data_IF_905050008911
#
_entry.id   IF_905050008911
#
_cell.length_a   1.000
_cell.length_b   1.000
_cell.length_c   1.000
_cell.angle_alpha   90.00
_cell.angle_beta   90.00
_cell.angle_gamma   90.00
#
_symmetry.space_group_name_H-M   'P 1'
#
loop_
_entity.id
_entity.type
_entity.pdbx_description
1 polymer ?
#
# COMPACT_ATOMS: atom_id res chain seq x y z
N UNK A 1 -5.20 -7.95 -9.83
CA UNK A 1 -4.13 -8.58 -11.11
C UNK A 1 -5.19 -9.87 -12.03
N UNK A 2 -5.15 -9.86 -12.62
CA UNK A 2 -5.85 -10.38 -13.76
C UNK A 2 -4.95 -11.33 -14.57
N UNK A 3 -5.04 -12.50 -14.59
CA UNK A 3 -4.65 -13.76 -15.67
C UNK A 3 -5.39 -13.28 -16.98
N UNK A 4 -4.39 -13.86 -17.90
CA UNK A 4 -5.43 -13.23 -19.52
C UNK A 4 -5.70 -14.82 -20.27
N UNK A 5 -6.98 -14.66 -20.65
CA UNK A 5 -7.38 -16.00 -21.45
C UNK A 5 -7.07 -15.08 -23.22
N UNK A 6 -8.02 -16.69 -23.91
CA UNK A 6 -7.67 -16.34 -25.34
C UNK A 6 -9.54 -16.32 -25.12
N UNK A 7 -9.57 -14.50 -25.58
CA UNK A 7 -10.76 -13.71 -26.09
C UNK A 7 -10.80 -12.73 -24.94
N UNK A 8 -10.06 -12.80 -24.21
CA UNK A 8 -10.20 -12.15 -22.32
C UNK A 8 -8.93 -11.49 -22.53
N UNK A 9 -7.77 -10.60 -23.40
CA UNK A 9 -6.78 -10.52 -23.35
C UNK A 9 -6.89 -8.73 -23.04
N UNK A 10 -7.55 -8.06 -21.96
CA UNK A 10 -7.03 -6.91 -21.09
C UNK A 10 -7.59 -7.31 -19.76
N UNK A 11 -6.97 -6.27 -18.81
CA UNK A 11 -7.20 -5.99 -17.42
C UNK A 11 -8.07 -4.48 -18.01
N UNK A 12 -9.42 -4.27 -16.86
CA UNK A 12 -9.89 -2.63 -17.12
C UNK A 12 -10.63 -2.33 -15.90
N UNK A 13 -10.29 -1.04 -15.29
CA UNK A 13 -10.91 -0.79 -14.20
C UNK A 13 -10.69 0.65 -14.31
N UNK A 14 -11.95 0.74 -13.61
CA UNK A 14 -12.07 2.61 -13.26
C UNK A 14 -11.39 3.14 -12.06
N UNK A 15 -11.24 4.26 -11.82
CA UNK A 15 -10.44 5.02 -11.26
C UNK A 15 -11.76 5.78 -10.14
N UNK A 16 -11.76 5.35 -8.88
CA UNK A 16 -12.62 6.65 -7.76
C UNK A 16 -11.64 7.20 -7.18
N UNK A 17 -12.01 8.29 -6.44
CA UNK A 17 -11.18 8.96 -5.63
C UNK A 17 -11.99 9.25 -4.41
N UNK A 18 -11.77 9.27 -3.24
CA UNK A 18 -11.97 9.98 -2.07
C UNK A 18 -12.65 10.99 -2.11
N UNK A 19 -14.38 11.40 -1.81
CA UNK A 19 -15.14 12.80 -1.93
C UNK A 19 -14.48 14.12 -0.88
N UNK A 20 -12.97 13.43 0.44
CA UNK A 20 -12.60 14.78 0.87
C UNK A 20 -11.06 14.99 0.11
N UNK A 21 -10.99 14.17 -0.74
CA UNK A 21 -9.60 14.39 -1.32
C UNK A 21 -9.88 16.36 -2.19
N UNK A 22 -8.65 16.93 -1.62
CA UNK A 22 -9.30 17.90 -2.68
C UNK A 22 -8.50 18.10 -3.60
N UNK A 23 -7.72 17.08 -3.73
CA UNK A 23 -7.10 16.81 -5.39
C UNK A 23 -7.12 15.27 -5.98
N UNK A 24 -7.86 15.20 -6.87
CA UNK A 24 -8.25 13.87 -7.19
C UNK A 24 -6.77 13.48 -8.17
N UNK A 25 -5.57 12.59 -7.37
CA UNK A 25 -4.38 12.11 -8.11
C UNK A 25 -4.74 10.42 -7.98
N UNK A 26 -3.92 10.15 -8.81
CA UNK A 26 -4.02 8.34 -8.77
C UNK A 26 -2.70 8.16 -9.47
N UNK A 27 -1.75 7.63 -8.51
CA UNK A 27 -0.08 6.70 -9.20
C UNK A 27 -0.32 5.39 -9.39
N UNK A 28 -0.62 4.99 -10.74
CA UNK A 28 -1.06 3.54 -11.05
C UNK A 28 0.55 2.81 -11.55
N UNK A 29 1.20 1.96 -10.92
CA UNK A 29 2.24 0.90 -11.40
C UNK A 29 1.32 -0.48 -12.07
N UNK A 30 1.27 -0.43 -13.18
CA UNK A 30 1.07 -1.40 -14.01
C UNK A 30 2.07 -2.60 -14.63
N UNK A 31 2.14 -3.65 -14.20
CA UNK A 31 3.31 -4.46 -14.23
C UNK A 31 2.50 -5.78 -15.20
N UNK A 32 2.85 -6.18 -16.63
CA UNK A 32 3.08 -6.87 -17.71
C UNK A 32 3.70 -8.29 -16.96
N UNK A 33 3.66 -9.19 -18.14
CA UNK A 33 4.42 -10.49 -17.57
C UNK A 33 5.95 -10.42 -18.42
N UNK A 34 6.93 -11.07 -17.84
CA UNK A 34 8.00 -11.15 -18.52
C UNK A 34 8.01 -11.83 -20.40
N UNK A 35 8.95 -10.83 -21.15
CA UNK A 35 9.26 -11.24 -22.22
C UNK A 35 7.16 -11.25 -23.21
N UNK A 36 6.65 -10.62 -22.75
CA UNK A 36 5.04 -10.02 -22.82
C UNK A 36 4.62 -9.11 -23.67
N UNK A 37 4.10 -8.59 -24.13
CA UNK A 37 3.97 -7.45 -25.00
C UNK A 37 2.66 -6.46 -23.92
N UNK A 38 3.17 -5.67 -23.52
CA UNK A 38 2.36 -4.45 -22.62
C UNK A 38 1.72 -3.51 -23.60
N UNK A 39 0.14 -3.03 -23.45
CA UNK A 39 -0.11 -1.70 -24.24
C UNK A 39 -1.38 -1.43 -23.21
N UNK A 40 -1.20 -0.02 -22.66
CA UNK A 40 -2.38 0.59 -21.65
C UNK A 40 -2.00 2.48 -22.14
N UNK A 41 -3.84 2.23 -21.81
CA UNK A 41 -4.20 3.50 -22.36
C UNK A 41 -5.05 3.72 -21.13
N UNK A 42 -5.38 5.52 -21.01
CA UNK A 42 -6.20 6.02 -19.75
C UNK A 42 -7.56 6.62 -20.91
N UNK A 43 -8.73 6.20 -20.14
CA UNK A 43 -9.92 6.10 -21.09
C UNK A 43 -10.62 7.36 -20.25
N UNK A 44 -11.89 7.69 -20.89
CA UNK A 44 -13.27 8.59 -19.89
C UNK A 44 -14.29 7.26 -20.37
N UNK A 45 -14.99 7.05 -19.36
CA UNK A 45 -16.23 5.93 -18.82
C UNK A 45 -17.19 6.61 -19.04
N UNK A 46 -18.28 6.29 -19.25
CA UNK A 46 -19.49 6.66 -18.99
C UNK A 46 -20.20 5.70 -17.82
N UNK A 47 -19.61 6.15 -16.87
CA UNK A 47 -20.51 5.73 -15.75
C UNK A 47 -21.64 4.68 -15.36
N UNK A 48 -23.04 5.02 -16.35
CA UNK A 48 -23.96 4.52 -15.85
C UNK A 48 -23.90 2.62 -16.88
N UNK A 49 -23.34 3.37 -18.46
CA UNK A 49 -23.08 2.10 -19.40
C UNK A 49 -21.78 1.25 -19.01
N UNK A 50 -20.43 1.65 -18.45
CA UNK A 50 -19.69 0.92 -17.92
C UNK A 50 -18.67 1.38 -20.00
N UNK A 51 -18.90 2.32 -21.05
CA UNK A 51 -18.70 2.43 -22.01
C UNK A 51 -17.56 2.95 -22.43
N UNK A 52 -16.67 2.75 -22.61
CA UNK A 52 -15.35 3.94 -23.02
C UNK A 52 -15.94 5.12 -24.07
N UNK A 53 -15.84 6.01 -23.72
CA UNK A 53 -16.01 7.62 -24.25
C UNK A 53 -14.93 8.30 -25.24
N UNK A 54 -14.42 8.23 -24.17
CA UNK A 54 -12.64 8.71 -25.38
C UNK A 54 -11.27 7.77 -24.31
N UNK A 55 -10.59 7.70 -25.27
CA UNK A 55 -9.18 7.36 -25.49
C UNK A 55 -7.95 8.02 -25.40
N UNK A 56 -6.89 7.96 -24.17
CA UNK A 56 -5.69 8.19 -24.83
C UNK A 56 -5.01 7.86 -25.95
N UNK A 57 -3.72 8.40 -26.17
CA UNK A 57 -2.84 7.91 -27.40
C UNK A 57 -2.56 6.66 -26.15
N UNK A 58 -1.70 5.30 -26.52
CA UNK A 58 -1.54 4.27 -25.79
C UNK A 58 0.18 4.15 -25.80
N UNK A 59 0.98 3.93 -24.78
CA UNK A 59 2.14 3.53 -24.20
C UNK A 59 1.72 2.14 -24.42
N UNK A 60 3.17 1.70 -25.45
CA UNK A 60 3.11 0.34 -25.54
C UNK A 60 4.72 -0.14 -25.76
N UNK A 61 4.89 -1.37 -25.17
CA UNK A 61 6.01 -2.52 -25.55
C UNK A 61 6.92 -1.89 -26.82
N UNK A 62 6.28 -2.33 -28.00
CA UNK A 62 6.79 -1.75 -29.40
C UNK A 62 6.63 -0.32 -29.98
N UNK A 63 6.12 0.30 -29.19
CA UNK A 63 5.18 1.28 -29.46
C UNK A 63 5.91 3.15 -28.98
N UNK A 64 5.39 3.64 -28.71
CA UNK A 64 5.25 5.14 -28.04
C UNK A 64 5.23 4.69 -26.40
N UNK A 65 6.90 5.15 -26.09
CA UNK A 65 6.81 4.80 -24.55
C UNK A 65 6.53 5.90 -23.20
N UNK A 66 6.12 6.75 -23.84
CA UNK A 66 5.67 8.08 -23.17
C UNK A 66 4.59 8.91 -24.22
N UNK A 67 3.75 8.91 -22.66
CA UNK A 67 3.02 10.14 -23.35
C UNK A 67 2.30 10.85 -21.99
N UNK A 68 2.27 12.08 -22.67
CA UNK A 68 1.06 12.92 -21.95
C UNK A 68 0.08 13.57 -22.31
N UNK A 69 -1.35 13.25 -21.87
CA UNK A 69 -2.68 13.62 -22.43
C UNK A 69 -3.37 14.24 -22.18
N UNK A 70 -4.00 15.44 -22.47
CA UNK A 70 -5.21 15.81 -21.40
C UNK A 70 -6.27 15.37 -22.63
N UNK A 71 -7.59 15.51 -21.45
CA UNK A 71 -8.73 14.98 -22.29
C UNK A 71 -9.42 15.69 -22.89
N UNK A 72 -9.87 15.88 -24.34
CA UNK A 72 -10.62 17.10 -25.04
C UNK A 72 -11.98 17.44 -23.67
N UNK A 73 -12.05 18.64 -24.28
CA UNK A 73 -13.42 19.39 -23.80
C UNK A 73 -14.91 19.09 -24.28
N UNK A 74 -15.35 18.59 -23.29
CA UNK A 74 -16.81 17.97 -23.27
C UNK A 74 -16.78 16.73 -23.40
N UNK A 75 -15.64 16.04 -22.81
CA UNK A 75 -15.01 14.28 -22.47
C UNK A 75 -16.09 14.43 -20.80
N UNK A 76 -16.11 15.41 -20.18
CA UNK A 76 -16.48 15.55 -18.97
C UNK A 76 -15.73 15.27 -17.98
N UNK A 77 -14.83 15.54 -18.69
CA UNK A 77 -13.21 14.94 -16.87
C UNK A 77 -12.38 16.04 -17.54
N UNK A 78 -12.09 17.01 -16.94
CA UNK A 78 -10.66 18.26 -17.28
C UNK A 78 -9.54 17.33 -16.27
N UNK A 79 -8.73 16.33 -16.51
CA UNK A 79 -7.60 15.80 -16.62
C UNK A 79 -6.46 15.77 -17.38
N UNK A 80 -5.34 15.74 -16.79
CA UNK A 80 -3.94 15.46 -17.49
C UNK A 80 -3.65 13.94 -17.02
N UNK A 81 -3.33 12.95 -17.87
CA UNK A 81 -2.72 11.60 -17.94
C UNK A 81 -1.08 11.56 -18.13
N UNK A 82 -0.05 11.35 -17.57
CA UNK A 82 0.86 10.95 -17.78
C UNK A 82 1.56 9.68 -17.88
N UNK A 83 1.59 9.14 -18.74
CA UNK A 83 1.88 7.56 -18.89
C UNK A 83 3.48 7.42 -19.27
N UNK A 84 4.22 6.08 -18.81
CA UNK A 84 5.63 5.73 -18.92
C UNK A 84 6.37 4.52 -18.81
N UNK A 85 6.16 4.12 -20.05
CA UNK A 85 6.98 2.27 -20.18
C UNK A 85 8.25 2.29 -20.20
N UNK A 86 8.72 1.52 -19.47
CA UNK A 86 10.08 0.74 -19.48
C UNK A 86 9.58 -0.47 -18.79
N UNK A 87 11.08 -1.09 -19.15
CA UNK A 87 11.38 -2.45 -18.85
C UNK A 87 12.79 -2.53 -17.61
N UNK A 88 12.04 -3.02 -16.70
CA UNK A 88 12.29 -3.36 -15.37
C UNK A 88 13.98 -4.50 -15.64
N UNK A 89 15.30 -3.63 -15.51
CA UNK A 89 16.08 -4.38 -15.52
C UNK A 89 16.70 -6.03 -15.15
N UNK A 90 16.27 -6.12 -13.54
CA UNK A 90 16.51 -7.03 -13.07
C UNK A 90 15.29 -8.64 -13.36
N UNK A 91 14.02 -8.03 -13.63
CA UNK A 91 13.04 -9.18 -13.60
C UNK A 91 12.58 -9.06 -15.33
N UNK A 92 13.21 -8.18 -16.15
CA UNK A 92 12.72 -8.10 -17.36
C UNK A 92 11.17 -7.85 -17.96
N UNK A 93 10.46 -7.67 -16.55
CA UNK A 93 8.98 -7.46 -16.77
C UNK A 93 8.52 -6.32 -17.48
N UNK A 94 7.76 -5.80 -18.48
CA UNK A 94 7.16 -4.52 -18.68
C UNK A 94 6.49 -3.80 -17.79
N UNK A 95 6.50 -2.71 -17.34
CA UNK A 95 5.93 -1.79 -16.47
C UNK A 95 5.59 -0.70 -17.10
N UNK A 96 4.73 0.22 -16.53
CA UNK A 96 3.94 1.20 -17.50
C UNK A 96 3.46 2.22 -15.68
N UNK A 97 4.16 3.32 -15.56
CA UNK A 97 3.91 4.41 -14.85
C UNK A 97 2.43 5.23 -15.10
N UNK A 98 1.45 5.34 -14.31
CA UNK A 98 0.48 6.40 -14.72
C UNK A 98 0.34 6.81 -13.76
N UNK A 99 0.48 8.30 -14.06
CA UNK A 99 -0.10 9.17 -13.04
C UNK A 99 -1.24 9.88 -13.77
N UNK A 100 -2.50 9.91 -12.96
CA UNK A 100 -3.71 11.28 -13.40
C UNK A 100 -3.78 12.03 -12.25
N UNK A 101 -3.91 13.41 -12.73
CA UNK A 101 -4.59 14.08 -11.95
C UNK A 101 -5.63 15.09 -12.99
N UNK A 102 -6.77 14.68 -11.68
CA UNK A 102 -8.07 15.27 -12.20
C UNK A 102 -8.53 16.57 -11.51
N UNK A 103 -8.69 17.54 -12.14
CA UNK A 103 -9.47 18.90 -11.90
C UNK A 103 -10.98 18.52 -11.62
N UNK A 104 -11.40 18.46 -12.12
CA UNK A 104 -12.91 18.10 -12.26
C UNK A 104 -13.68 16.48 -13.20
N UNK A 105 -14.57 15.88 -12.42
CA UNK A 105 -15.21 14.43 -13.01
C UNK A 105 -16.46 14.74 -12.82
N UNK A 106 -17.36 14.96 -14.29
CA UNK A 106 -19.05 15.21 -14.04
C UNK A 106 -19.27 13.79 -13.45
N UNK A 107 -20.54 13.67 -12.93
CA UNK A 107 -20.78 12.76 -12.03
C UNK A 107 -21.39 11.48 -12.97
N UNK A 108 -21.46 11.79 -14.25
CA UNK A 108 -21.95 10.63 -14.76
C UNK A 108 -20.24 9.96 -16.07
N UNK A 109 -19.49 10.49 -15.18
CA UNK A 109 -17.85 9.88 -15.62
C UNK A 109 -16.96 9.21 -14.87
N UNK A 110 -16.20 8.23 -15.43
CA UNK A 110 -14.99 7.76 -14.74
C UNK A 110 -14.07 8.21 -15.05
N UNK A 111 -12.79 7.98 -14.89
CA UNK A 111 -11.24 7.74 -15.50
C UNK A 111 -11.01 6.58 -15.19
N UNK A 112 -10.32 5.42 -16.36
CA UNK A 112 -10.52 4.60 -16.23
C UNK A 112 -9.05 3.87 -16.73
N UNK A 113 -8.62 2.83 -16.86
CA UNK A 113 -7.58 2.33 -17.49
C UNK A 113 -8.01 1.14 -18.34
N UNK A 114 -7.18 1.22 -19.12
CA UNK A 114 -7.49 -0.45 -20.16
C UNK A 114 -5.79 -1.05 -20.72
N UNK A 115 -5.82 -1.98 -19.86
CA UNK A 115 -4.39 -2.81 -20.39
C UNK A 115 -4.44 -4.13 -20.68
N UNK A 116 -3.93 -4.26 -22.06
CA UNK A 116 -3.82 -5.33 -22.99
C UNK A 116 -2.32 -6.13 -22.93
N UNK A 117 -2.13 -7.26 -22.93
CA UNK A 117 -1.60 -8.12 -23.59
C UNK A 117 -1.89 -9.30 -23.81
N UNK A 118 -1.11 -9.97 -24.30
CA UNK A 118 -1.52 -11.83 -25.03
C UNK A 118 -1.89 -12.65 -24.16
N UNK A 119 -2.66 -13.47 -24.35
CA UNK A 119 -3.07 -14.96 -23.80
C UNK A 119 -2.11 -15.71 -22.96
N UNK A 120 -2.28 -16.23 -22.29
CA UNK A 120 -1.68 -17.22 -20.85
C UNK A 120 -0.61 -15.92 -20.23
N UNK A 121 -0.34 -14.80 -20.47
CA UNK A 121 0.30 -13.60 -19.43
C UNK A 121 -0.51 -13.16 -18.76
N UNK A 122 -0.29 -12.65 -17.61
CA UNK A 122 -0.83 -11.44 -16.55
C UNK A 122 -0.77 -9.81 -16.74
N UNK A 123 -1.58 -9.23 -16.13
CA UNK A 123 -1.20 -7.84 -15.64
C UNK A 123 -1.79 -7.57 -14.41
N UNK A 124 -0.76 -7.02 -13.38
CA UNK A 124 -1.34 -6.33 -12.46
C UNK A 124 -1.08 -4.72 -12.50
N UNK A 125 -1.99 -4.47 -11.45
CA UNK A 125 -1.93 -2.73 -11.18
C UNK A 125 -2.13 -2.55 -9.80
N UNK A 126 -1.40 -1.43 -9.23
CA UNK A 126 -1.46 -0.73 -7.93
C UNK A 126 -1.34 -0.21 -8.13
N UNK A 127 -2.02 0.94 -7.10
CA UNK A 127 -2.49 2.26 -6.73
C UNK A 127 -1.75 2.80 -5.56
N UNK A 128 -0.36 3.92 -5.84
CA UNK A 128 0.00 4.26 -5.21
C UNK A 128 -0.31 5.42 -4.29
N UNK A 129 -1.44 6.06 -4.51
CA UNK A 129 -1.62 7.52 -4.40
C UNK A 129 -3.11 6.89 -2.99
N UNK A 130 -2.95 7.77 -1.60
CA UNK A 130 -4.18 7.26 -0.45
C UNK A 130 -4.97 8.06 -0.85
N UNK A 131 -5.39 8.70 -2.28
CA UNK A 131 -6.95 9.29 -2.62
C UNK A 131 -7.60 8.52 -3.47
N UNK A 132 -6.71 7.76 -4.35
CA UNK A 132 -7.26 7.18 -5.89
C UNK A 132 -7.64 5.35 -5.33
N UNK A 133 -9.12 4.77 -6.13
CA UNK A 133 -8.93 3.30 -5.49
C UNK A 133 -9.36 2.67 -6.72
N UNK A 134 -9.20 1.60 -7.37
CA UNK A 134 -9.82 0.89 -8.35
C UNK A 134 -11.37 0.51 -8.17
N UNK A 135 -12.20 0.15 -9.25
CA UNK A 135 -13.96 -0.32 -9.11
C UNK A 135 -14.37 -0.87 -10.12
N UNK A 136 -15.39 -1.20 -10.04
CA UNK A 136 -15.53 -1.57 -11.50
C UNK A 136 -17.03 -1.30 -11.32
N UNK A 137 -17.48 -0.18 -10.88
CA UNK A 137 -18.73 0.45 -11.06
C UNK A 137 -19.83 -0.30 -10.97
N UNK A 138 -19.94 -1.32 -10.88
CA UNK A 138 -20.43 -2.94 -11.11
C UNK A 138 -21.65 -2.94 -12.90
N UNK A 139 -20.15 -2.97 -13.57
CA UNK A 139 -20.32 -2.94 -14.85
C UNK A 139 -19.56 -4.02 -15.36
N UNK A 140 -20.05 -5.09 -15.87
CA UNK A 140 -19.63 -6.37 -16.55
C UNK A 140 -18.35 -5.77 -17.26
N UNK A 141 -17.13 -6.70 -17.53
CA UNK A 141 -15.85 -6.89 -17.85
C UNK A 141 -14.93 -5.50 -17.24
N UNK A 142 -15.47 -5.00 -16.63
CA UNK A 142 -14.59 -3.75 -15.55
C UNK A 142 -13.98 -4.83 -14.45
N UNK A 143 -13.09 -4.57 -13.72
CA UNK A 143 -12.22 -5.34 -12.46
C UNK A 143 -12.41 -4.50 -11.20
N UNK A 144 -12.51 -4.83 -9.92
CA UNK A 144 -12.84 -4.60 -8.90
C UNK A 144 -11.77 -4.24 -8.05
N UNK A 145 -10.92 -3.04 -7.94
CA UNK A 145 -9.81 -3.71 -6.53
C UNK A 145 -9.85 -4.50 -5.62
N UNK A 146 -8.98 -4.63 -4.96
CA UNK A 146 -9.05 -5.70 -3.75
C UNK A 146 -7.68 -4.90 -2.75
N UNK A 147 -7.54 -5.66 -1.39
CA UNK A 147 -6.59 -5.08 -0.92
C UNK A 147 -5.40 -6.31 -0.16
N UNK A 148 -5.53 -7.16 -1.31
CA UNK A 148 -4.24 -7.98 -1.39
C UNK A 148 -3.14 -7.56 -2.17
N UNK A 149 -2.14 -8.54 -1.73
CA UNK A 149 -0.80 -8.17 -2.53
C UNK A 149 -0.64 -6.70 -2.49
N UNK A 150 -0.96 -6.15 -1.72
CA UNK A 150 -0.37 -4.72 -1.56
C UNK A 150 0.82 -4.33 -0.19
N UNK A 151 1.78 -5.29 -0.26
CA UNK A 151 3.10 -5.18 0.49
C UNK A 151 3.60 -4.82 -0.41
N UNK A 152 3.98 -3.97 -0.73
CA UNK A 152 5.00 -2.89 -1.76
C UNK A 152 6.40 -3.15 -1.62
N UNK A 153 7.65 -2.06 -2.41
CA UNK A 153 8.66 -2.32 -2.84
C UNK A 153 9.85 -2.48 -1.29
N UNK A 154 10.03 -2.32 -0.68
CA UNK A 154 10.64 -2.91 0.63
C UNK A 154 10.50 -4.14 1.52
N UNK A 155 9.40 -4.34 1.89
CA UNK A 155 7.99 -5.36 2.55
C UNK A 155 8.83 -6.21 1.72
N UNK A 156 8.45 -6.61 0.31
CA UNK A 156 8.08 -7.69 -0.60
C UNK A 156 9.54 -8.31 -1.13
N UNK A 157 10.20 -7.50 -1.68
CA UNK A 157 11.65 -7.85 -2.42
C UNK A 157 12.51 -8.84 -1.60
N UNK A 158 12.17 -8.93 -0.52
CA UNK A 158 13.46 -10.05 -0.32
C UNK A 158 13.21 -11.38 1.08
N UNK A 159 13.43 -12.45 0.87
CA UNK A 159 12.90 -13.29 1.99
C UNK A 159 14.59 -12.98 3.25
N UNK A 160 15.25 -12.16 2.82
CA UNK A 160 16.10 -11.35 4.02
C UNK A 160 15.76 -10.35 4.47
N UNK A 161 14.43 -9.41 4.33
CA UNK A 161 14.18 -8.59 4.61
C UNK A 161 12.56 -8.92 5.48
N UNK A 162 12.77 -8.47 6.95
CA UNK A 162 11.69 -8.83 7.77
C UNK A 162 10.42 -7.85 7.07
N UNK A 163 9.48 -7.78 6.76
CA UNK A 163 8.03 -7.23 6.74
C UNK A 163 7.36 -7.14 7.59
N UNK A 164 7.33 -5.44 8.65
CA UNK A 164 6.06 -5.21 9.28
C UNK A 164 4.72 -4.70 9.08
N UNK A 165 3.95 -5.05 9.53
CA UNK A 165 2.46 -4.59 9.38
C UNK A 165 2.27 -4.03 10.78
N UNK A 166 1.24 -2.80 10.93
CA UNK A 166 0.83 -2.01 11.62
C UNK A 166 -0.15 -2.61 12.67
N UNK A 167 0.01 -2.61 13.93
CA UNK A 167 -1.76 -2.68 14.93
C UNK A 167 -1.61 -1.34 15.73
N UNK A 168 -2.91 -1.07 16.04
CA UNK A 168 -3.22 0.34 16.56
C UNK A 168 -2.82 -0.30 18.31
N UNK A 169 -2.33 0.43 18.99
CA UNK A 169 -1.77 0.32 20.53
C UNK A 169 -2.38 1.74 21.22
N UNK A 170 -2.64 2.84 20.62
CA UNK A 170 -3.33 3.82 21.39
C UNK A 170 -4.20 4.53 20.39
N UNK A 171 -5.51 5.49 21.06
CA UNK A 171 -6.49 6.12 20.14
C UNK A 171 -6.08 7.52 20.14
N UNK A 172 -5.74 7.80 21.65
CA UNK A 172 -5.74 9.28 22.36
C UNK A 172 -4.07 9.35 22.43
N UNK A 173 -3.55 10.75 22.83
CA UNK A 173 -2.59 11.10 23.30
C UNK A 173 -2.66 12.81 23.70
N UNK A 174 -2.37 13.22 24.66
CA UNK A 174 -2.05 14.66 25.42
C UNK A 174 -0.59 15.63 24.60
N UNK A 175 -1.47 16.51 23.77
CA UNK A 175 0.10 17.32 23.69
C UNK A 175 0.62 18.35 24.43
N UNK A 176 1.49 18.77 24.21
CA UNK A 176 2.62 19.68 25.12
C UNK A 176 2.01 20.71 25.39
N UNK A 177 0.94 21.47 24.40
CA UNK A 177 -0.19 22.25 25.25
C UNK A 177 -1.40 21.56 26.17
N UNK A 178 -1.29 20.51 26.53
CA UNK A 178 -1.88 19.86 27.90
C UNK A 178 -3.62 19.50 26.36
N UNK A 179 -3.68 19.76 25.55
CA UNK A 179 -4.86 19.60 24.97
C UNK A 179 -5.05 17.74 24.58
N UNK A 180 -6.11 16.98 24.71
CA UNK A 180 -5.69 16.07 24.36
C UNK A 180 -6.35 15.60 22.81
N UNK A 181 -5.87 14.54 22.17
CA UNK A 181 -6.76 14.38 20.59
C UNK A 181 -6.40 13.07 20.82
N UNK A 182 -7.87 12.44 19.75
CA UNK A 182 -7.97 11.51 19.54
C UNK A 182 -8.50 11.25 18.17
N UNK A 183 -8.08 9.72 17.76
CA UNK A 183 -7.95 9.61 16.40
C UNK A 183 -9.14 8.51 16.12
N UNK A 184 -9.75 9.11 14.85
CA UNK A 184 -10.64 8.26 14.87
C UNK A 184 -10.84 6.95 14.47
N UNK A 185 -11.55 6.24 15.07
CA UNK A 185 -11.54 4.41 14.97
C UNK A 185 -11.98 4.23 13.34
N UNK A 186 -12.92 4.64 12.50
CA UNK A 186 -13.11 4.68 11.30
C UNK A 186 -12.05 4.92 10.28
N UNK A 187 -10.59 6.00 10.97
CA UNK A 187 -9.59 6.03 9.62
C UNK A 187 -8.61 5.17 9.95
N UNK A 188 -8.36 4.07 11.18
CA UNK A 188 -7.38 3.74 11.87
C UNK A 188 -7.84 1.61 12.10
N UNK A 189 -9.28 1.72 12.54
CA UNK A 189 -9.86 0.69 13.50
C UNK A 189 -9.50 0.95 14.84
N UNK A 190 -9.87 -0.03 15.44
CA UNK A 190 -10.46 -0.32 16.86
C UNK A 190 -8.78 -0.25 17.55
N UNK A 191 -8.53 -0.49 18.54
CA UNK A 191 -7.31 -0.43 19.92
C UNK A 191 -7.37 -1.59 19.51
N UNK A 192 -6.25 -2.55 19.48
CA UNK A 192 -5.73 -3.91 19.53
C UNK A 192 -5.91 -4.62 18.12
N UNK A 193 -6.64 -4.01 17.11
CA UNK A 193 -6.84 -4.36 15.43
C UNK A 193 -5.89 -4.19 14.43
N UNK A 194 -5.49 -4.21 13.64
CA UNK A 194 -4.30 -4.17 12.67
C UNK A 194 -5.57 -2.99 12.11
N UNK A 195 -3.73 -1.90 11.69
CA UNK A 195 -3.90 -0.56 11.23
C UNK A 195 -4.95 -0.85 9.98
N UNK A 196 -5.68 -0.07 9.45
CA UNK A 196 -6.53 -0.22 8.22
C UNK A 196 -5.49 0.37 7.44
N UNK A 197 -4.81 0.87 7.40
CA UNK A 197 -3.58 1.74 6.21
C UNK A 197 -2.15 0.41 6.49
N UNK A 198 -2.68 -0.48 7.07
CA UNK A 198 -1.42 -1.83 7.09
C UNK A 198 -1.64 -2.59 5.62
N UNK A 199 -0.49 -2.65 5.12
CA UNK A 199 -0.66 -3.76 3.59
C UNK A 199 -0.62 -4.93 4.34
N UNK A 200 -1.37 -5.66 3.10
CA UNK A 200 -1.98 -7.34 3.26
C UNK A 200 -1.21 -7.98 1.87
N UNK A 201 -0.42 -8.99 2.49
CA UNK A 201 0.24 -10.09 1.70
C UNK A 201 -0.72 -10.84 0.95
N UNK A 202 -0.29 -12.00 -0.13
CA UNK A 202 0.87 -12.12 -0.05
C UNK A 202 1.38 -11.46 -1.26
N UNK A 203 2.88 -12.03 -1.54
CA UNK A 203 3.63 -11.40 -2.59
C UNK A 203 2.97 -12.21 -3.51
N UNK A 204 3.05 -11.52 -5.08
CA UNK A 204 2.66 -11.97 -6.11
C UNK A 204 3.32 -13.73 -6.64
N UNK A 205 4.98 -14.28 -5.73
CA UNK A 205 5.23 -15.11 -5.92
C UNK A 205 4.69 -15.77 -4.64
N UNK A 206 3.40 -15.87 -4.09
CA UNK A 206 3.12 -16.33 -3.22
C UNK A 206 3.78 -16.40 -1.44
N UNK A 207 5.06 -15.33 -1.50
CA UNK A 207 5.27 -15.64 0.10
C UNK A 207 4.26 -15.19 1.03
N UNK A 208 4.33 -15.18 2.08
CA UNK A 208 3.22 -14.66 3.41
C UNK A 208 4.06 -13.25 3.51
N UNK A 209 3.66 -12.20 3.71
CA UNK A 209 3.76 -11.04 4.26
C UNK A 209 2.87 -10.40 4.45
N UNK A 210 2.82 -9.77 5.70
CA UNK A 210 4.10 -9.33 6.57
C UNK A 210 4.68 -10.47 7.15
N UNK A 211 6.21 -10.32 7.81
CA UNK A 211 6.61 -11.47 8.46
C UNK A 211 5.93 -11.40 9.52
N UNK A 212 5.57 -10.04 10.55
CA UNK A 212 5.04 -9.42 11.82
C UNK A 212 4.38 -8.70 12.41
N UNK A 213 3.77 -8.25 13.19
CA UNK A 213 3.16 -7.13 13.11
C UNK A 213 3.20 -6.47 14.45
N UNK A 214 3.51 -5.24 14.52
CA UNK A 214 4.40 -4.46 15.29
C UNK A 214 3.49 -2.99 15.85
N UNK A 215 3.13 -2.06 17.49
CA UNK A 215 2.93 -1.35 17.13
C UNK A 215 3.14 0.01 15.80
N UNK A 216 2.46 0.71 15.94
CA UNK A 216 2.29 1.50 14.52
C UNK A 216 1.04 2.77 14.25
N UNK A 217 0.16 2.74 15.07
CA UNK A 217 -0.56 3.91 15.13
C UNK A 217 -0.73 4.86 16.44
N UNK A 218 -0.37 5.69 16.69
CA UNK A 218 -0.04 6.78 17.66
C UNK A 218 1.06 6.97 18.16
N UNK A 219 2.23 6.06 18.30
CA UNK A 219 3.66 5.75 18.20
C UNK A 219 4.28 6.90 18.64
N UNK A 220 5.10 7.03 19.77
CA UNK A 220 4.87 7.98 20.40
C UNK A 220 6.50 7.68 20.67
N UNK A 221 7.44 8.91 19.76
CA UNK A 221 9.03 8.61 20.34
C UNK A 221 9.94 9.78 20.28
N UNK A 222 11.15 9.64 20.29
CA UNK A 222 11.85 10.90 20.70
C UNK A 222 11.83 11.55 19.41
N UNK A 223 12.14 13.14 19.32
CA UNK A 223 12.37 13.99 18.35
C UNK A 223 13.43 14.83 19.03
N UNK A 224 13.95 15.48 17.98
CA UNK A 224 15.14 16.39 17.83
C UNK A 224 14.13 17.90 18.59
N UNK A 225 15.10 18.20 19.99
CA UNK A 225 14.64 19.60 20.23
C UNK A 225 15.24 20.85 19.24
N UNK A 226 15.84 20.54 17.73
CA UNK A 226 15.72 21.25 16.96
C UNK A 226 14.58 21.15 15.76
N UNK A 227 14.03 20.22 16.04
CA UNK A 227 13.03 20.25 15.19
C UNK A 227 12.12 21.78 14.73
N UNK A 228 11.98 22.41 14.05
CA UNK A 228 11.59 23.75 13.46
C UNK A 228 10.59 24.21 14.29
N UNK A 229 9.24 23.34 14.20
CA UNK A 229 7.93 23.52 14.79
C UNK A 229 7.89 22.49 15.53
N UNK A 230 8.47 21.74 16.31
CA UNK A 230 8.31 20.84 17.24
C UNK A 230 7.37 21.80 19.05
N UNK A 231 7.51 22.90 18.86
CA UNK A 231 6.37 23.87 20.32
C UNK A 231 4.96 24.01 19.25
N UNK A 232 4.85 24.16 18.25
CA UNK A 232 3.64 24.72 17.10
C UNK A 232 2.89 23.10 16.58
N UNK A 233 3.62 22.17 16.81
CA UNK A 233 3.10 20.85 16.20
C UNK A 233 1.89 20.24 17.54
N UNK A 234 0.90 19.93 16.87
CA UNK A 234 -0.12 19.49 17.65
C UNK A 234 -0.12 17.93 17.50
N UNK A 235 1.44 17.58 16.68
CA UNK A 235 1.62 16.13 17.41
C UNK A 235 2.99 16.08 18.46
N UNK A 236 3.58 16.92 18.88
CA UNK A 236 4.29 17.25 20.64
C UNK A 236 3.67 16.90 21.32
N UNK A 237 4.61 15.56 21.82
CA UNK A 237 3.80 14.87 23.36
C UNK A 237 4.03 15.71 24.55
N UNK A 238 3.64 16.01 25.40
CA UNK A 238 4.30 16.39 27.22
C UNK A 238 4.36 14.91 27.61
N UNK A 239 5.93 14.80 28.08
CA UNK A 239 6.44 14.46 28.48
C UNK A 239 7.74 14.98 29.28
N UNK A 240 7.24 14.91 30.90
CA UNK A 240 8.87 15.74 31.25
C UNK A 240 9.46 16.60 31.10
N UNK A 241 10.71 16.86 30.34
CA UNK A 241 11.90 17.67 29.96
C UNK A 241 12.22 17.11 28.64
N UNK A 242 11.05 16.01 28.34
CA UNK A 242 12.01 15.23 27.08
C UNK A 242 11.45 15.64 26.06
N UNK A 243 11.58 15.70 25.00
CA UNK A 243 11.34 16.21 23.08
C UNK A 243 10.54 14.41 22.95
N UNK A 244 9.23 14.77 22.75
CA UNK A 244 8.67 13.25 22.00
C UNK A 244 7.40 13.83 21.20
N UNK A 245 7.24 13.10 19.80
CA UNK A 245 6.44 13.78 19.03
C UNK A 245 5.76 12.18 18.70
N UNK A 246 4.25 12.17 18.22
CA UNK A 246 3.69 11.02 17.42
C UNK A 246 3.23 11.14 16.27
N UNK A 247 3.54 10.40 15.62
CA UNK A 247 3.20 9.46 14.44
C UNK A 247 2.91 7.90 13.91
N UNK A 248 2.38 7.80 13.09
CA UNK A 248 1.52 6.35 12.49
C UNK A 248 1.84 6.62 10.88
N UNK A 249 1.75 4.98 11.00
CA UNK A 249 2.24 4.51 9.52
C UNK A 249 3.11 3.04 10.38
N UNK A 250 3.11 2.41 9.32
CA UNK A 250 4.07 0.83 8.93
C UNK A 250 5.67 1.39 9.41
N UNK A 251 5.90 2.52 8.96
CA UNK A 251 7.13 3.35 9.07
C UNK A 251 7.50 3.63 10.26
N UNK A 252 5.89 3.52 11.38
CA UNK A 252 6.60 3.67 12.72
C UNK A 252 6.50 2.30 13.54
N UNK A 253 6.28 1.44 13.08
CA UNK A 253 6.02 0.01 13.29
C UNK A 253 7.12 -0.60 13.00
N UNK A 254 8.14 -0.74 11.46
CA UNK A 254 8.88 -1.50 11.61
C UNK A 254 10.77 -1.37 12.55
N UNK A 255 10.42 -0.05 12.99
CA UNK A 255 11.64 0.63 13.95
C UNK A 255 11.51 -0.23 15.34
N UNK A 256 10.38 -0.07 15.84
CA UNK A 256 9.84 -0.99 16.92
C UNK A 256 10.38 -2.63 16.52
N UNK A 257 10.17 -3.23 15.45
CA UNK A 257 11.32 -4.52 15.10
C UNK A 257 12.50 -4.36 14.93
N UNK A 258 13.17 -3.87 14.43
CA UNK A 258 14.46 -3.27 13.98
C UNK A 258 15.10 -3.34 15.47
N UNK A 259 14.52 -2.02 16.54
CA UNK A 259 15.10 -2.13 17.67
C UNK A 259 14.72 -3.80 18.73
N UNK A 260 13.93 -4.00 18.59
CA UNK A 260 13.81 -5.80 18.76
C UNK A 260 14.54 -6.76 18.69
N UNK A 261 14.99 -6.35 17.19
CA UNK A 261 15.97 -7.79 16.79
C UNK A 261 17.41 -7.56 17.28
N UNK A 262 17.67 -6.09 17.61
CA UNK A 262 18.76 -5.27 17.65
C UNK A 262 19.36 -5.75 19.61
N UNK A 263 18.10 -6.04 19.76
CA UNK A 263 18.17 -6.84 21.76
C UNK A 263 18.88 -7.99 21.44
N UNK A 264 17.76 -8.92 20.43
CA UNK A 264 18.35 -10.37 20.06
C UNK A 264 19.35 -10.65 19.78
N UNK A 265 20.15 -9.87 18.72
CA UNK A 265 21.30 -9.78 18.06
C UNK A 265 22.19 -9.24 19.19
N UNK A 266 22.35 -8.57 20.21
CA UNK A 266 22.91 -8.27 21.26
C UNK A 266 23.64 -9.32 22.52
N UNK A 267 22.35 -10.26 22.10
CA UNK A 267 22.03 -11.31 23.19
C UNK A 267 22.69 -12.40 22.41
N UNK A 268 22.60 -12.75 21.14
CA UNK A 268 23.35 -13.64 20.18
C UNK A 268 23.76 -13.14 18.89
N UNK A 269 24.59 -12.57 18.39
CA UNK A 269 25.00 -12.27 17.31
C UNK A 269 25.48 -12.77 15.93
N UNK A 270 25.21 -13.92 16.14
CA UNK A 270 25.06 -14.61 14.91
C UNK A 270 23.86 -14.95 14.26
N UNK A 271 22.68 -14.58 15.13
CA UNK A 271 21.76 -14.46 14.57
C UNK A 271 20.89 -14.03 12.76
N UNK A 272 20.63 -14.91 11.59
CA UNK A 272 20.45 -14.97 10.54
C UNK A 272 19.05 -14.20 10.38
N UNK A 273 18.69 -14.06 9.40
CA UNK A 273 17.30 -13.06 8.67
C UNK A 273 16.31 -14.65 9.29
N UNK A 274 16.98 -15.83 8.74
CA UNK A 274 16.08 -16.74 8.96
C UNK A 274 16.13 -16.92 10.50
N UNK A 275 17.03 -17.12 11.17
CA UNK A 275 17.06 -17.33 12.81
C UNK A 275 15.97 -16.10 13.14
N UNK A 276 16.12 -15.01 13.10
CA UNK A 276 15.07 -14.14 13.46
C UNK A 276 13.26 -14.37 13.10
N UNK A 277 12.53 -14.79 11.78
CA UNK A 277 11.79 -15.63 11.12
C UNK A 277 10.92 -16.58 12.10
N UNK A 278 12.45 -17.59 12.12
CA UNK A 278 12.03 -18.69 13.06
C UNK A 278 11.70 -18.50 15.02
N UNK A 279 12.47 -17.50 15.24
CA UNK A 279 11.80 -16.56 16.64
C UNK A 279 10.57 -15.77 16.58
N UNK A 280 10.34 -14.95 15.69
CA UNK A 280 8.75 -14.54 15.47
C UNK A 280 7.75 -15.26 15.11
N UNK A 281 7.86 -16.60 14.79
CA UNK A 281 7.08 -17.54 14.26
C UNK A 281 6.71 -17.80 15.48
N UNK A 282 7.70 -17.91 16.50
CA UNK A 282 7.19 -19.15 17.92
C UNK A 282 6.83 -18.54 18.67
N UNK A 283 7.39 -17.02 18.86
CA UNK A 283 7.14 -16.51 19.60
C UNK A 283 5.95 -15.21 19.79
N UNK A 284 5.69 -14.91 18.96
CA UNK A 284 4.51 -13.96 18.16
C UNK A 284 3.44 -14.00 19.14
N UNK A 285 2.70 -13.23 19.83
CA UNK A 285 1.34 -13.25 20.50
C UNK A 285 0.08 -13.25 19.91
N UNK A 286 -0.56 -13.60 19.69
CA UNK A 286 -2.29 -14.01 19.87
C UNK A 286 -3.14 -13.51 20.51
N UNK A 287 -4.07 -12.62 20.04
CA UNK A 287 -5.12 -12.36 20.73
C UNK A 287 -6.70 -12.41 19.96
N UNK A 288 -7.68 -11.96 20.31
CA UNK A 288 -8.81 -12.15 19.85
C UNK A 288 -8.92 -10.99 18.27
N UNK A 289 -8.30 -10.23 17.91
CA UNK A 289 -8.15 -9.98 16.51
C UNK A 289 -7.09 -10.77 15.74
N UNK A 290 -5.96 -11.41 16.19
CA UNK A 290 -5.10 -12.00 15.34
C UNK A 290 -6.00 -13.81 15.21
N UNK A 291 -7.14 -13.97 15.87
CA UNK A 291 -6.50 -15.18 15.95
C UNK A 291 -6.11 -15.87 16.92
N UNK A 292 -6.00 -17.58 16.72
CA UNK A 292 -5.22 -18.77 17.26
C UNK A 292 -4.05 -18.69 15.98
N UNK A 293 -2.78 -19.11 16.42
CA UNK A 293 -1.62 -19.03 15.88
C UNK A 293 -1.80 -20.27 14.37
N UNK A 294 -3.19 -21.02 14.35
CA UNK A 294 -3.10 -21.89 13.42
C UNK A 294 -4.37 -21.43 12.19
N UNK A 295 -5.06 -20.44 12.96
CA UNK A 295 -6.22 -19.85 12.05
C UNK A 295 -6.31 -18.35 11.76
N UNK A 296 -4.81 -17.45 12.41
CA UNK A 296 -4.58 -16.27 12.01
C UNK A 296 -4.55 -15.90 10.78
N UNK A 297 -5.33 -15.12 9.94
CA UNK A 297 -4.78 -14.72 8.38
C UNK A 297 -3.02 -14.02 8.82
N UNK A 298 -2.04 -14.86 8.00
CA UNK A 298 -0.47 -14.91 8.11
C UNK A 298 -0.59 -13.37 7.02
N UNK A 299 -1.59 -13.53 5.92
CA UNK A 299 -1.66 -12.11 4.98
C UNK A 299 -1.22 -11.04 5.58
N UNK A 300 -2.07 -11.04 6.87
CA UNK A 300 -2.43 -9.67 7.44
C UNK A 300 -1.43 -9.41 8.35
N UNK A 301 -1.52 -10.52 9.28
CA UNK A 301 -0.91 -10.89 10.86
C UNK A 301 0.91 -11.09 10.68
N UNK A 302 1.00 -11.63 9.42
CA UNK A 302 2.31 -12.09 9.75
C UNK A 302 2.55 -13.57 10.71
N UNK A 303 3.40 -13.49 11.30
CA UNK A 303 3.95 -14.60 12.85
C UNK A 303 2.36 -13.99 14.22
N UNK A 304 1.95 -12.96 14.12
CA UNK A 304 1.33 -12.11 14.77
C UNK A 304 1.80 -11.22 15.23
N UNK A 305 1.78 -10.62 16.99
CA UNK A 305 2.03 -9.53 17.10
C UNK A 305 3.59 -9.52 17.96
N UNK A 306 4.62 -8.58 17.37
CA UNK A 306 5.86 -9.13 18.25
C UNK A 306 5.90 -8.83 19.79
N UNK A 307 6.90 -10.15 19.89
CA UNK A 307 6.86 -10.40 21.80
C UNK A 307 8.91 -10.26 21.56
N UNK A 308 8.78 -8.90 22.48
CA UNK A 308 10.66 -8.70 22.13
C UNK A 308 11.20 -9.28 23.33
N UNK A 309 10.44 -9.83 24.55
CA UNK A 309 10.91 -10.53 25.83
C UNK A 309 10.88 -12.16 25.50
N UNK A 310 9.96 -12.34 24.88
CA UNK A 310 9.41 -14.16 24.51
C UNK A 310 10.70 -14.52 23.35
N UNK A 311 10.44 -13.11 22.58
CA UNK A 311 12.00 -13.68 21.93
C UNK A 311 13.63 -13.40 22.15
N UNK A 312 13.57 -12.36 23.08
CA UNK A 312 15.19 -12.64 23.88
C UNK A 312 15.70 -13.91 24.68
N UNK A 313 14.23 -14.53 24.92
CA UNK A 313 14.90 -15.69 25.90
C UNK A 313 15.27 -16.76 24.98
N UNK A 314 15.02 -16.62 23.39
CA UNK A 314 14.69 -17.91 22.55
C UNK A 314 15.95 -17.17 21.62
N UNK A 315 16.72 -16.28 21.70
CA UNK A 315 17.80 -15.81 21.22
C UNK A 315 18.86 -16.09 21.61
#
# INVERSE_FOLDING_TARGET
>A
GKDLEEGDTSLKTMIGFSESSASKLAYVDIWGSKGAPLKVKAVVVDALKGKVMYESPAVETDGETDVKYTFPDGSGVVSTVQMALQKNPTNERTEVMLMCRAKSIAENRKIGIVATSDAGTSIHMWNNAAEGYFLNGGKRGWTEGDTDYTVGELGGVSDNVISVGSYNTKMEYTTLGGVVYGINTALVGNKGALSLFSSHGPTLDGRTKPDVTAPGCLLISATSKYYADFSSSTCAVKSGDGYYDVNMGTSMASPVVTGTVALWLQANPNLSPADVRAILNKTARHDNYTGTAEKSDRNSWGAGKIDAFAGLKMA
#
